data_IF_044842501594
#
_entry.id   IF_044842501594
#
_cell.length_a   1.000
_cell.length_b   1.000
_cell.length_c   1.000
_cell.angle_alpha   90.00
_cell.angle_beta   90.00
_cell.angle_gamma   90.00
#
_symmetry.space_group_name_H-M   'P 1'
#
loop_
_entity.id
_entity.type
_entity.pdbx_description
1 polymer ?
#
# COMPACT_ATOMS: atom_id res chain seq x y z
N UNK A 1 -21.06 8.54 -15.82
CA UNK A 1 -19.76 7.58 -15.78
C UNK A 1 -19.47 7.76 -13.97
N UNK A 2 -19.58 6.28 -13.58
CA UNK A 2 -19.52 6.11 -11.91
C UNK A 2 -17.77 6.19 -12.61
N UNK A 3 -16.91 7.08 -11.33
CA UNK A 3 -15.60 6.73 -11.55
C UNK A 3 -15.14 6.35 -10.65
N UNK A 4 -14.61 4.78 -10.91
CA UNK A 4 -14.09 3.73 -9.78
C UNK A 4 -12.73 4.54 -9.44
N UNK A 5 -13.17 3.97 -8.10
CA UNK A 5 -11.92 4.80 -6.68
C UNK A 5 -11.41 3.47 -6.81
N UNK A 6 -10.09 2.99 -7.04
CA UNK A 6 -8.80 2.24 -7.23
C UNK A 6 -8.47 2.39 -5.06
N UNK A 7 -8.43 1.19 -4.77
CA UNK A 7 -7.66 1.14 -4.19
C UNK A 7 -6.07 0.45 -4.07
N UNK A 8 -5.35 0.66 -4.23
CA UNK A 8 -3.88 -0.40 -4.07
C UNK A 8 -3.32 -0.07 -2.44
N UNK A 9 -3.80 -1.88 -1.81
CA UNK A 9 -3.06 -1.88 -0.68
C UNK A 9 -1.81 -2.98 -0.76
N UNK A 10 -0.55 -2.97 -0.54
CA UNK A 10 0.77 -2.76 -0.33
C UNK A 10 0.38 -3.67 1.62
N UNK A 11 1.00 -4.49 1.45
CA UNK A 11 1.43 -5.42 2.97
C UNK A 11 2.82 -6.04 2.79
N UNK A 12 3.87 -5.41 3.63
CA UNK A 12 4.77 -5.73 4.02
C UNK A 12 5.27 -6.40 4.93
N UNK A 13 5.84 -8.09 5.97
CA UNK A 13 5.54 -8.57 7.00
C UNK A 13 7.02 -9.17 6.71
N UNK A 14 8.11 -8.40 6.80
CA UNK A 14 9.34 -8.92 6.73
C UNK A 14 9.94 -10.03 7.99
N UNK A 15 10.63 -11.27 7.54
CA UNK A 15 10.72 -11.98 8.29
C UNK A 15 11.94 -11.42 9.39
N UNK A 16 12.13 -10.92 9.59
CA UNK A 16 13.51 -10.60 10.98
C UNK A 16 12.95 -9.46 11.97
N UNK A 17 11.60 -9.09 11.95
CA UNK A 17 10.41 -8.49 12.60
C UNK A 17 9.40 -9.16 13.06
N UNK A 18 8.86 -8.62 14.23
CA UNK A 18 7.51 -9.06 14.62
C UNK A 18 6.68 -9.48 13.90
N UNK A 19 6.20 -10.56 13.52
CA UNK A 19 5.13 -10.33 12.58
C UNK A 19 3.65 -9.72 12.97
N UNK A 20 3.31 -9.07 11.81
CA UNK A 20 1.85 -8.54 12.29
C UNK A 20 0.56 -9.58 11.48
N UNK A 21 -0.51 -9.04 11.93
CA UNK A 21 -1.74 -10.07 11.20
C UNK A 21 -2.41 -8.83 10.53
N UNK A 22 -1.66 -8.63 8.99
CA UNK A 22 -1.89 -7.99 7.45
C UNK A 22 -2.98 -8.73 7.02
N UNK A 23 -3.13 -10.26 7.32
CA UNK A 23 -4.45 -10.54 6.46
C UNK A 23 -5.52 -10.17 7.41
N UNK A 24 -5.46 -10.30 8.87
CA UNK A 24 -7.09 -9.69 8.90
C UNK A 24 -7.08 -8.10 9.23
N UNK A 25 -6.26 -7.56 9.27
CA UNK A 25 -5.79 -6.05 8.34
C UNK A 25 -7.19 -6.13 7.15
N UNK A 26 -6.17 -6.50 6.07
CA UNK A 26 -7.24 -6.48 4.70
C UNK A 26 -8.29 -7.02 5.03
N UNK A 27 -8.78 -8.52 5.71
CA UNK A 27 -10.03 -8.75 6.03
C UNK A 27 -11.42 -8.13 6.38
N UNK A 28 -10.66 -6.93 7.30
CA UNK A 28 -11.89 -6.06 8.16
C UNK A 28 -11.84 -4.92 7.15
N UNK A 29 -10.73 -4.22 6.32
CA UNK A 29 -10.98 -3.46 4.96
C UNK A 29 -12.14 -4.27 4.02
N UNK A 30 -12.00 -5.40 3.82
CA UNK A 30 -12.51 -5.81 2.63
C UNK A 30 -14.22 -6.30 3.07
N UNK A 31 -14.85 -6.62 4.07
CA UNK A 31 -15.87 -6.53 4.91
C UNK A 31 -16.33 -5.11 4.99
N UNK A 32 -15.67 -4.29 5.36
CA UNK A 32 -16.34 -2.60 5.50
C UNK A 32 -16.69 -1.97 4.25
N UNK A 33 -15.43 -2.55 3.23
CA UNK A 33 -16.30 -1.60 1.54
C UNK A 33 -16.73 -2.39 1.35
N UNK A 34 -17.43 -3.53 1.14
CA UNK A 34 -18.51 -4.21 0.90
C UNK A 34 -19.75 -4.01 1.59
N UNK A 35 -19.56 -3.66 3.20
CA UNK A 35 -21.05 -3.27 3.34
C UNK A 35 -21.20 -2.42 3.33
N UNK A 36 -20.37 -1.05 2.43
CA UNK A 36 -20.61 0.36 2.46
C UNK A 36 -21.59 0.81 1.59
N UNK A 37 -22.17 1.85 1.93
CA UNK A 37 -23.19 2.64 0.70
C UNK A 37 -22.66 2.61 -0.93
N UNK A 38 -21.10 3.01 -0.70
CA UNK A 38 -20.83 3.19 -1.95
C UNK A 38 -19.69 2.26 -2.55
N UNK A 39 -19.95 0.75 -1.95
CA UNK A 39 -19.28 -0.32 -2.61
C UNK A 39 -19.36 -0.41 -3.98
N UNK A 40 -20.12 -0.44 -4.63
CA UNK A 40 -19.97 -0.33 -6.17
C UNK A 40 -18.98 0.34 -7.13
N UNK A 41 -18.11 1.35 -6.20
CA UNK A 41 -17.26 2.33 -6.97
C UNK A 41 -16.38 1.66 -6.33
N UNK A 42 -16.10 1.23 -5.43
CA UNK A 42 -14.48 0.77 -4.72
C UNK A 42 -14.21 -0.46 -4.73
N UNK A 43 -12.54 -0.52 -5.86
CA UNK A 43 -12.20 -1.69 -6.01
C UNK A 43 -10.83 -1.62 -5.41
N UNK A 44 -11.06 -2.79 -4.52
CA UNK A 44 -9.89 -3.00 -3.34
C UNK A 44 -8.74 -3.92 -4.22
N UNK A 45 -7.42 -3.49 -4.58
CA UNK A 45 -6.39 -4.31 -4.89
C UNK A 45 -5.11 -4.52 -4.03
N UNK A 46 -5.20 -5.84 -3.80
CA UNK A 46 -4.12 -6.28 -2.77
C UNK A 46 -2.55 -6.86 -3.44
N UNK A 47 -1.63 -6.46 -2.96
CA UNK A 47 0.19 -6.58 -3.15
C UNK A 47 0.68 -6.76 -2.24
N UNK A 48 0.81 -8.42 -2.17
CA UNK A 48 1.59 -8.56 -0.76
C UNK A 48 3.08 -9.05 -0.85
N UNK A 49 3.94 -9.01 0.25
CA UNK A 49 5.97 -9.39 -0.01
C UNK A 49 5.95 -8.20 -0.98
N UNK A 50 6.00 -7.53 -0.84
CA UNK A 50 5.75 -6.14 -2.04
C UNK A 50 7.13 -5.40 -1.65
N UNK A 51 8.45 -5.57 -2.22
CA UNK A 51 9.60 -4.98 -2.54
C UNK A 51 9.11 -3.70 -3.02
N UNK A 52 10.71 -2.71 -2.25
CA UNK A 52 10.45 -1.77 -3.15
C UNK A 52 10.91 -1.40 -4.58
N UNK A 53 11.30 -2.20 -5.12
CA UNK A 53 10.95 -2.15 -6.43
C UNK A 53 9.65 -2.17 -7.20
N UNK A 54 8.94 -2.88 -6.29
CA UNK A 54 7.42 -3.37 -7.02
C UNK A 54 7.06 -2.01 -6.87
N UNK A 55 6.86 -1.60 -6.36
CA UNK A 55 5.85 -0.73 -5.68
C UNK A 55 5.87 0.65 -6.84
N UNK A 56 6.73 1.00 -7.59
CA UNK A 56 7.05 2.22 -8.85
C UNK A 56 6.01 1.21 -10.03
N UNK A 57 6.64 0.08 -10.20
CA UNK A 57 5.51 -0.76 -11.23
C UNK A 57 4.08 -1.29 -10.69
N UNK A 58 3.70 -1.36 -9.55
CA UNK A 58 2.36 -1.59 -8.90
C UNK A 58 1.34 -0.36 -9.44
N UNK A 59 1.94 0.41 -8.77
CA UNK A 59 1.34 2.42 -9.07
C UNK A 59 1.59 2.67 -10.38
N UNK A 60 1.75 2.72 -11.62
CA UNK A 60 2.05 2.70 -12.96
C UNK A 60 0.94 1.80 -13.43
N UNK A 61 1.28 0.46 -12.81
CA UNK A 61 -0.13 -0.28 -13.32
C UNK A 61 -1.74 -0.76 -13.21
N UNK A 62 -1.86 -0.16 -12.09
CA UNK A 62 -2.91 0.40 -11.53
C UNK A 62 -3.98 1.36 -11.69
N UNK A 63 -2.92 2.34 -11.44
CA UNK A 63 -3.42 3.96 -11.58
C UNK A 63 -4.23 4.09 -10.32
N UNK A 64 -3.83 4.06 -9.35
CA UNK A 64 -4.80 3.98 -7.96
C UNK A 64 -5.18 5.73 -7.61
N UNK A 65 -6.42 5.65 -7.12
CA UNK A 65 -6.92 6.75 -6.22
C UNK A 65 -6.00 7.05 -5.10
N UNK A 66 -6.04 5.70 -3.92
CA UNK A 66 -5.74 5.76 -3.26
C UNK A 66 -4.81 4.59 -2.73
N UNK A 67 -3.93 5.15 -2.25
CA UNK A 67 -2.56 3.84 -1.81
C UNK A 67 -2.54 3.92 0.02
N UNK A 68 -2.90 2.60 0.01
CA UNK A 68 -3.23 1.75 1.69
C UNK A 68 -1.53 1.40 2.35
N UNK A 69 -0.76 1.47 2.63
CA UNK A 69 0.17 0.61 2.85
C UNK A 69 0.33 0.03 4.49
N UNK A 70 0.39 -1.19 4.75
CA UNK A 70 -0.12 -1.62 5.92
C UNK A 70 0.99 -3.03 6.11
N UNK A 71 2.03 -2.77 7.32
CA UNK A 71 3.07 -3.10 7.08
C UNK A 71 4.00 -2.46 8.07
N UNK A 72 5.26 -2.70 8.50
CA UNK A 72 6.19 -1.93 9.49
C UNK A 72 6.89 -0.67 9.48
N UNK A 73 6.53 0.57 10.23
CA UNK A 73 6.96 1.42 10.11
C UNK A 73 7.76 2.29 11.27
N UNK A 74 9.68 2.31 10.78
CA UNK A 74 10.12 3.11 11.42
C UNK A 74 9.43 4.23 12.56
N UNK A 75 10.20 4.70 13.76
CA UNK A 75 9.62 5.94 14.54
C UNK A 75 9.92 7.13 13.95
N UNK A 76 10.92 7.33 12.73
CA UNK A 76 10.82 8.28 11.99
C UNK A 76 10.41 8.76 10.93
N UNK A 77 9.33 7.34 10.72
CA UNK A 77 7.77 7.59 9.80
C UNK A 77 8.76 6.78 8.46
N UNK A 78 9.71 5.87 8.43
CA UNK A 78 10.07 5.32 7.16
C UNK A 78 8.89 3.71 7.53
N UNK A 79 9.23 3.42 5.81
CA UNK A 79 8.60 2.28 5.58
C UNK A 79 9.46 1.42 5.56
N UNK A 80 9.32 -0.14 5.92
CA UNK A 80 10.10 -1.37 6.60
C UNK A 80 9.45 -1.75 5.50
N UNK A 81 10.53 -2.33 4.61
CA UNK A 81 10.17 -3.64 3.29
C UNK A 81 11.26 -4.74 3.48
N UNK A 82 10.99 -5.70 2.48
CA UNK A 82 11.79 -6.64 2.09
C UNK A 82 12.76 -6.73 0.74
N UNK A 83 13.68 -6.80 0.61
CA UNK A 83 14.12 -6.66 -0.35
C UNK A 83 14.55 -7.61 -1.03
N UNK A 84 14.82 -8.01 -2.54
CA UNK A 84 15.16 -8.96 -3.07
C UNK A 84 15.84 -10.29 -2.70
N UNK A 85 17.35 -9.66 -1.94
CA UNK A 85 18.20 -10.52 -1.10
C UNK A 85 17.88 -11.08 0.22
N UNK A 86 16.61 -10.66 0.38
CA UNK A 86 15.40 -11.04 1.67
C UNK A 86 16.31 -10.45 3.22
N UNK A 87 16.49 -9.09 2.55
CA UNK A 87 16.84 -8.05 3.77
C UNK A 87 16.33 -6.86 3.82
N UNK A 88 15.53 -6.55 5.24
CA UNK A 88 15.30 -5.56 5.85
C UNK A 88 15.73 -4.21 5.13
N UNK A 89 15.19 -3.57 4.50
CA UNK A 89 15.41 -2.59 3.69
C UNK A 89 14.04 -1.34 4.05
N UNK A 90 14.68 -0.39 4.51
CA UNK A 90 13.93 1.36 5.00
C UNK A 90 13.63 1.67 3.83
N UNK A 91 12.62 2.47 3.30
CA UNK A 91 12.03 3.48 2.71
C UNK A 91 11.45 5.06 3.19
N UNK A 92 12.66 5.82 2.93
CA UNK A 92 12.99 7.01 3.62
C UNK A 92 11.32 7.56 3.78
N UNK A 93 10.98 8.62 4.35
CA UNK A 93 9.70 9.54 4.32
C UNK A 93 9.91 10.67 3.00
N UNK A 94 11.24 10.93 2.80
CA UNK A 94 11.63 11.41 1.78
C UNK A 94 11.44 10.60 0.02
N UNK A 95 11.87 9.63 0.01
CA UNK A 95 11.69 8.93 -0.69
C UNK A 95 10.34 8.69 -1.27
N UNK A 96 9.43 8.62 -0.09
CA UNK A 96 7.40 8.42 -0.41
C UNK A 96 7.53 9.59 -0.92
N UNK A 97 7.59 10.92 -0.11
CA UNK A 97 6.91 12.48 -0.95
C UNK A 97 7.48 12.28 -2.22
N UNK A 98 8.67 12.08 -2.55
CA UNK A 98 9.49 11.67 -4.56
C UNK A 98 8.48 11.07 -5.25
N UNK A 99 8.76 9.88 -4.97
CA UNK A 99 7.30 9.17 -5.35
C UNK A 99 6.42 9.35 -5.42
N UNK A 100 5.25 9.97 -4.21
CA UNK A 100 3.86 10.37 -4.86
C UNK A 100 3.73 12.01 -5.80
N UNK A 101 4.74 12.31 -5.89
CA UNK A 101 4.81 13.88 -6.14
C UNK A 101 5.36 13.77 -7.71
N UNK A 102 5.72 12.53 -8.03
CA UNK A 102 5.73 11.96 -9.50
C UNK A 102 4.14 11.33 -9.83
N UNK A 103 3.93 11.15 -9.07
CA UNK A 103 2.54 9.68 -9.30
C UNK A 103 1.29 10.77 -9.00
N UNK A 104 1.70 11.98 -8.77
CA UNK A 104 0.34 12.99 -8.24
C UNK A 104 -0.85 12.91 -9.36
N UNK A 105 -0.89 12.19 -10.43
CA UNK A 105 -1.87 12.65 -11.56
C UNK A 105 -2.79 11.75 -11.31
N UNK A 106 -2.84 10.24 -10.13
CA UNK A 106 -3.98 9.97 -9.76
C UNK A 106 -4.13 9.89 -8.40
N UNK A 107 -3.75 9.60 -8.18
CA UNK A 107 -3.44 9.37 -6.06
C UNK A 107 -3.72 10.71 -5.58
N UNK A 108 -4.60 10.28 -4.80
CA UNK A 108 -5.42 11.44 -3.53
C UNK A 108 -5.02 11.57 -2.67
N UNK A 109 -4.85 9.86 -1.73
CA UNK A 109 -4.54 9.55 -0.67
C UNK A 109 -3.55 8.76 -0.29
N UNK A 110 -2.57 8.91 0.51
CA UNK A 110 -1.91 7.86 1.42
C UNK A 110 -2.31 7.47 2.80
N UNK A 111 -2.54 6.61 2.70
CA UNK A 111 -2.45 5.39 3.98
C UNK A 111 -1.18 4.95 4.29
N UNK A 112 -0.66 4.83 5.57
CA UNK A 112 0.42 4.68 6.41
C UNK A 112 0.28 4.03 7.62
#
# INVERSE_FOLDING_TARGET
MNTEIKILFFASNPEDVTPLNLDEEIRSITTKLRTSEYRDVLDLISRWAVRPDDLLQELNTHKPTIVHFSGHGSKTGELVLMNDLRQVQTVSQASLRALFSTLKDNIRLVVL
#
